data_IF_920444604838
#
_entry.id   IF_920444604838
#
_cell.length_a   1.000
_cell.length_b   1.000
_cell.length_c   1.000
_cell.angle_alpha   90.00
_cell.angle_beta   90.00
_cell.angle_gamma   90.00
#
_symmetry.space_group_name_H-M   'P 1'
#
loop_
_entity.id
_entity.type
_entity.pdbx_description
1 polymer ?
#
# COMPACT_ATOMS: atom_id res chain seq x y z
N UNK A 1 -37.19 -19.91 -3.85
CA UNK A 1 -35.84 -20.60 -4.27
C UNK A 1 -34.79 -20.65 -3.15
N UNK A 2 -34.38 -22.01 -2.74
CA UNK A 2 -34.04 -22.19 -1.42
C UNK A 2 -32.24 -21.51 -1.41
N UNK A 3 -31.82 -20.65 -1.20
CA UNK A 3 -30.67 -20.58 -0.75
C UNK A 3 -29.98 -21.55 0.48
N UNK A 4 -29.08 -22.87 -0.52
CA UNK A 4 -28.02 -23.21 0.23
C UNK A 4 -27.05 -22.50 0.62
N UNK A 5 -26.84 -22.64 2.16
CA UNK A 5 -25.68 -22.03 2.90
C UNK A 5 -24.01 -22.75 2.32
N UNK A 6 -23.56 -21.73 2.00
CA UNK A 6 -21.91 -22.05 1.68
C UNK A 6 -21.43 -23.35 2.50
N UNK A 7 -21.43 -24.33 2.25
CA UNK A 7 -21.06 -25.48 2.84
C UNK A 7 -19.46 -25.01 3.17
N UNK A 8 -18.61 -24.96 4.21
CA UNK A 8 -17.39 -24.97 4.14
C UNK A 8 -16.96 -26.00 3.62
N UNK A 9 -15.72 -26.00 2.50
CA UNK A 9 -15.35 -27.18 2.60
C UNK A 9 -14.25 -27.87 3.37
N UNK A 10 -14.58 -28.83 4.07
CA UNK A 10 -13.77 -29.12 4.79
C UNK A 10 -12.57 -30.69 4.43
N UNK A 11 -12.90 -29.75 3.05
CA UNK A 11 -11.82 -31.36 2.51
C UNK A 11 -10.55 -30.93 2.04
N UNK A 12 -10.13 -30.70 3.15
CA UNK A 12 -8.34 -30.83 2.95
C UNK A 12 -7.73 -29.85 4.38
N UNK A 13 -7.66 -30.76 5.47
CA UNK A 13 -6.96 -30.44 6.46
C UNK A 13 -5.22 -29.92 6.09
N UNK A 14 -4.80 -29.67 4.97
CA UNK A 14 -3.35 -29.11 5.07
C UNK A 14 -3.37 -28.41 6.31
N UNK A 15 -1.95 -28.94 6.43
CA UNK A 15 -1.54 -28.40 7.61
C UNK A 15 -1.29 -27.20 7.72
N UNK A 16 -1.68 -25.98 8.45
CA UNK A 16 -2.21 -24.33 8.00
C UNK A 16 -0.27 -24.14 8.31
N UNK A 17 -0.25 -23.34 7.09
CA UNK A 17 1.79 -23.03 6.84
C UNK A 17 1.83 -21.86 8.18
N UNK A 18 2.50 -22.81 8.86
CA UNK A 18 2.99 -21.19 9.70
C UNK A 18 4.23 -20.80 9.80
N UNK A 19 4.58 -19.40 10.14
CA UNK A 19 5.33 -18.80 9.77
C UNK A 19 6.75 -18.37 10.53
N UNK A 20 7.47 -17.49 10.57
CA UNK A 20 8.24 -17.63 12.35
C UNK A 20 8.78 -18.44 12.73
N UNK A 21 8.72 -20.01 12.69
CA UNK A 21 8.62 -21.00 13.53
C UNK A 21 11.13 -20.76 14.29
N UNK A 22 10.78 -20.71 15.32
CA UNK A 22 12.60 -20.50 15.81
C UNK A 22 13.11 -18.94 15.46
N UNK A 23 12.32 -18.02 15.20
CA UNK A 23 12.71 -16.62 14.15
C UNK A 23 13.17 -15.92 15.95
N UNK A 24 13.98 -15.64 16.15
CA UNK A 24 14.39 -14.58 17.30
C UNK A 24 14.89 -13.41 16.63
N UNK A 25 14.09 -12.21 17.17
CA UNK A 25 15.20 -10.87 16.85
C UNK A 25 16.02 -10.48 17.38
N UNK A 26 17.30 -10.89 16.61
CA UNK A 26 18.52 -10.53 16.63
C UNK A 26 19.13 -9.74 15.83
N UNK A 27 20.44 -9.23 15.76
CA UNK A 27 21.22 -8.02 15.25
C UNK A 27 20.86 -8.13 14.55
N UNK A 28 21.14 -8.58 13.31
CA UNK A 28 21.64 -8.99 11.97
C UNK A 28 20.01 -8.59 11.37
N UNK A 29 18.86 -9.16 11.80
CA UNK A 29 17.04 -8.66 10.99
C UNK A 29 17.09 -7.23 11.43
N UNK A 30 17.49 -6.55 12.87
CA UNK A 30 17.18 -5.06 13.36
C UNK A 30 17.89 -4.12 12.41
N UNK A 31 19.31 -4.64 12.03
CA UNK A 31 20.61 -4.12 11.29
C UNK A 31 20.08 -3.78 9.51
N UNK A 32 19.37 -4.96 9.21
CA UNK A 32 19.00 -5.46 7.90
C UNK A 32 17.77 -4.39 7.81
N UNK A 33 16.58 -4.22 8.78
CA UNK A 33 15.88 -3.40 8.77
C UNK A 33 16.28 -1.88 8.78
N UNK A 34 17.01 -1.08 9.57
CA UNK A 34 18.02 0.14 9.89
C UNK A 34 18.54 0.04 8.40
N UNK A 35 19.35 -0.74 7.52
CA UNK A 35 19.80 -0.02 6.70
C UNK A 35 18.90 -0.08 5.35
N UNK A 36 17.47 -0.58 5.21
CA UNK A 36 16.37 -0.74 4.60
C UNK A 36 15.61 0.53 4.67
N UNK A 37 15.39 1.19 6.05
CA UNK A 37 14.97 2.59 6.31
C UNK A 37 15.59 3.65 5.67
N UNK A 38 17.10 3.50 5.85
CA UNK A 38 18.08 4.64 5.17
C UNK A 38 17.90 4.74 3.52
N UNK A 39 17.53 3.61 2.92
CA UNK A 39 17.21 3.72 1.71
C UNK A 39 15.96 4.60 1.47
N UNK A 40 14.89 4.72 2.25
CA UNK A 40 13.59 5.34 2.07
C UNK A 40 13.82 6.64 2.64
N UNK A 41 12.94 7.66 1.56
CA UNK A 41 12.51 8.58 1.91
C UNK A 41 12.70 9.47 3.13
N UNK A 42 11.81 8.63 4.32
CA UNK A 42 11.76 8.95 5.77
C UNK A 42 13.36 8.58 6.18
N UNK A 43 14.33 7.85 5.74
CA UNK A 43 15.42 7.24 6.72
C UNK A 43 16.38 8.50 5.88
N UNK A 44 16.63 8.61 4.91
CA UNK A 44 17.49 9.97 4.17
C UNK A 44 17.39 11.27 4.45
N UNK A 45 16.10 11.17 4.67
CA UNK A 45 15.46 12.43 5.62
C UNK A 45 15.82 12.58 7.63
N UNK A 46 15.66 11.54 7.95
CA UNK A 46 15.54 11.92 9.83
C UNK A 46 17.20 10.64 9.81
N UNK A 47 17.79 10.28 9.17
CA UNK A 47 18.99 9.80 9.31
C UNK A 47 20.04 10.13 10.59
N UNK A 48 20.00 11.77 10.22
CA UNK A 48 20.88 11.96 11.37
C UNK A 48 20.52 12.41 12.61
N UNK A 49 19.22 11.98 12.54
CA UNK A 49 18.58 11.91 14.37
C UNK A 49 18.98 10.38 14.99
N UNK A 50 19.64 9.90 14.39
CA UNK A 50 19.81 8.48 14.82
C UNK A 50 20.91 8.87 15.51
N UNK A 51 22.47 9.79 14.97
CA UNK A 51 23.85 9.92 15.64
C UNK A 51 23.49 10.56 16.64
N UNK A 52 22.50 11.88 16.81
CA UNK A 52 21.70 13.24 17.77
C UNK A 52 20.83 12.28 19.01
N UNK A 53 20.23 10.82 18.79
CA UNK A 53 19.21 10.99 19.39
C UNK A 53 19.61 9.40 19.87
N UNK A 54 20.43 8.67 19.65
CA UNK A 54 20.74 7.00 20.31
C UNK A 54 22.52 7.15 19.98
N UNK A 55 23.07 7.96 19.70
CA UNK A 55 24.48 7.95 19.40
C UNK A 55 25.31 7.06 18.78
N UNK A 56 24.32 6.69 17.76
CA UNK A 56 24.43 5.99 16.24
C UNK A 56 23.64 5.20 15.79
N UNK A 57 23.97 4.27 14.81
CA UNK A 57 23.47 3.11 14.38
C UNK A 57 23.65 1.82 15.06
N UNK A 58 24.66 1.65 15.70
CA UNK A 58 25.50 0.67 16.63
C UNK A 58 24.70 0.33 17.60
N UNK A 59 24.49 1.43 18.62
CA UNK A 59 23.89 1.68 19.82
C UNK A 59 22.22 1.53 19.52
N UNK A 60 21.71 2.54 18.73
CA UNK A 60 20.23 2.25 18.40
C UNK A 60 19.81 0.22 18.05
N UNK A 61 20.88 0.09 17.38
CA UNK A 61 20.56 -1.40 16.36
C UNK A 61 20.38 -2.42 18.24
N UNK A 62 21.21 -2.33 19.02
CA UNK A 62 21.87 -3.21 19.98
C UNK A 62 20.84 -2.80 21.10
N UNK A 63 20.39 -1.67 21.17
CA UNK A 63 18.99 -1.42 21.83
C UNK A 63 17.81 -1.82 21.83
N UNK A 64 17.38 -1.67 20.68
CA UNK A 64 15.84 -2.49 20.00
C UNK A 64 16.21 -4.02 20.17
N UNK A 65 17.37 -4.56 20.05
CA UNK A 65 17.85 -5.46 20.29
C UNK A 65 17.29 -6.47 21.40
N UNK A 66 18.07 -5.62 22.86
CA UNK A 66 17.88 -5.75 23.71
C UNK A 66 16.12 -5.97 24.87
N UNK A 67 15.92 -4.44 24.02
CA UNK A 67 14.57 -4.37 24.86
C UNK A 67 13.43 -5.19 24.02
N UNK A 68 13.63 -6.04 23.09
CA UNK A 68 12.70 -6.62 22.63
C UNK A 68 12.91 -8.18 22.89
N UNK A 69 14.21 -8.62 23.39
CA UNK A 69 14.97 -9.68 24.40
C UNK A 69 13.98 -9.80 25.44
N UNK A 70 13.96 -8.87 26.61
CA UNK A 70 13.89 -8.15 27.58
C UNK A 70 12.33 -8.22 27.57
N UNK A 71 11.67 -8.00 26.74
CA UNK A 71 10.36 -7.27 26.74
C UNK A 71 9.87 -6.27 27.33
N UNK A 72 10.60 -5.01 27.09
CA UNK A 72 10.81 -4.07 27.95
C UNK A 72 10.87 -2.60 26.77
N UNK A 73 10.82 -3.14 25.15
CA UNK A 73 10.91 -2.18 24.25
C UNK A 73 9.32 -0.93 24.42
N UNK A 74 10.26 0.30 24.54
CA UNK A 74 9.01 1.69 25.15
C UNK A 74 9.71 2.50 23.31
N UNK A 75 8.57 2.77 23.38
CA UNK A 75 7.98 3.86 22.40
C UNK A 75 7.63 5.10 22.24
N UNK A 76 7.82 6.12 22.11
CA UNK A 76 7.41 7.64 22.20
C UNK A 76 5.45 7.11 21.31
N UNK A 77 5.16 8.31 22.22
CA UNK A 77 3.75 8.50 21.45
C UNK A 77 4.05 9.21 19.84
N UNK A 78 2.97 8.86 19.49
CA UNK A 78 3.25 9.09 17.95
C UNK A 78 2.73 10.39 18.12
N UNK A 79 3.59 11.63 17.09
CA UNK A 79 2.81 13.03 16.80
C UNK A 79 2.27 13.09 16.19
N UNK A 80 0.92 13.49 15.55
CA UNK A 80 -0.73 13.76 15.08
C UNK A 80 -0.49 14.95 14.18
N UNK A 81 -0.72 15.06 12.73
CA UNK A 81 -1.05 16.50 12.50
C UNK A 81 -2.16 16.22 11.04
N UNK A 82 -3.54 16.95 11.10
CA UNK A 82 -3.77 17.06 9.94
C UNK A 82 -3.38 17.53 8.64
N UNK A 83 -3.74 16.51 7.53
CA UNK A 83 -3.66 16.79 5.80
C UNK A 83 -4.61 17.43 5.35
N UNK A 84 -4.70 18.21 4.49
CA UNK A 84 -6.04 18.43 3.69
C UNK A 84 -5.80 17.69 2.33
N UNK A 85 -6.38 16.68 1.69
CA UNK A 85 -5.54 16.13 0.49
C UNK A 85 -6.25 17.15 -0.52
N UNK A 86 -5.17 18.00 -1.34
CA UNK A 86 -5.05 18.62 -2.62
C UNK A 86 -6.13 18.36 -3.52
N UNK A 87 -6.61 17.60 -3.31
CA UNK A 87 -7.23 16.74 -4.75
C UNK A 87 -8.92 16.41 -4.12
N UNK A 88 -9.55 16.28 -3.37
CA UNK A 88 -10.69 16.21 -2.69
C UNK A 88 -11.14 17.52 -1.37
N UNK A 89 -9.77 17.84 -1.17
CA UNK A 89 -10.33 18.82 0.35
C UNK A 89 -10.56 17.88 1.26
N UNK A 90 -9.97 16.37 0.98
CA UNK A 90 -10.39 15.62 2.76
C UNK A 90 -9.47 15.73 3.87
N UNK A 91 -9.86 16.41 4.90
CA UNK A 91 -8.45 16.14 5.92
C UNK A 91 -8.12 14.51 6.43
N UNK A 92 -7.09 14.55 6.62
CA UNK A 92 -6.88 13.39 6.97
C UNK A 92 -5.45 13.89 8.37
N UNK A 93 -5.62 12.71 9.16
CA UNK A 93 -4.98 12.58 10.31
C UNK A 93 -3.96 11.71 10.10
N UNK A 94 -2.37 11.92 9.92
CA UNK A 94 -1.02 11.45 9.83
C UNK A 94 -0.44 11.20 11.20
N UNK A 95 0.10 10.29 11.67
CA UNK A 95 0.94 9.91 12.53
C UNK A 95 2.24 9.86 11.93
N UNK A 96 2.63 10.45 12.80
CA UNK A 96 4.70 10.52 12.50
C UNK A 96 5.40 9.73 13.64
N UNK A 97 5.73 8.89 13.39
CA UNK A 97 6.45 7.35 14.34
C UNK A 97 8.02 8.10 14.80
N UNK A 98 8.43 7.89 16.07
CA UNK A 98 9.74 8.33 16.42
C UNK A 98 10.85 7.39 14.98
N UNK A 99 11.94 7.66 15.28
CA UNK A 99 12.72 6.87 13.94
C UNK A 99 13.08 5.37 14.46
N UNK A 100 12.95 5.32 16.21
CA UNK A 100 12.86 4.18 16.59
C UNK A 100 11.68 3.05 16.35
N UNK A 101 11.01 3.59 16.21
CA UNK A 101 9.74 2.98 15.96
C UNK A 101 9.33 2.67 14.40
N UNK A 102 9.89 3.61 13.62
CA UNK A 102 10.03 3.36 11.87
C UNK A 102 10.93 2.08 11.92
N UNK A 103 12.36 2.07 12.33
CA UNK A 103 13.14 0.57 12.38
C UNK A 103 12.16 -0.46 12.60
N UNK A 104 11.56 -0.25 14.25
CA UNK A 104 10.21 -1.62 14.41
C UNK A 104 9.44 -2.03 13.27
N UNK A 105 9.05 -0.93 12.97
CA UNK A 105 8.16 -0.83 11.74
C UNK A 105 8.95 -1.96 10.79
N UNK A 106 9.90 -1.55 10.40
CA UNK A 106 10.55 -2.16 9.37
C UNK A 106 11.83 -3.75 9.99
N UNK A 107 11.85 -3.81 11.26
CA UNK A 107 12.04 -5.37 11.51
C UNK A 107 10.63 -5.79 11.75
N UNK A 108 9.54 -5.71 12.09
CA UNK A 108 8.48 -6.42 12.26
C UNK A 108 8.05 -7.04 10.27
N UNK A 109 7.91 -5.93 9.61
CA UNK A 109 7.42 -6.51 8.43
C UNK A 109 8.88 -7.20 7.82
N UNK A 110 9.93 -7.17 8.20
CA UNK A 110 10.92 -7.79 7.59
C UNK A 110 10.91 -9.28 8.26
N UNK A 111 10.47 -9.78 9.29
CA UNK A 111 10.06 -11.17 9.81
C UNK A 111 9.33 -12.07 9.49
N UNK A 112 8.54 -10.83 9.20
CA UNK A 112 6.91 -11.76 8.28
C UNK A 112 7.17 -11.93 6.97
N UNK A 113 7.90 -11.35 5.83
CA UNK A 113 8.71 -10.98 4.67
C UNK A 113 7.41 -12.50 3.99
N UNK A 114 8.02 -13.71 4.66
CA UNK A 114 7.57 -15.23 3.49
C UNK A 114 5.94 -15.48 3.87
N UNK A 115 5.53 -14.45 4.95
CA UNK A 115 4.28 -14.50 5.00
C UNK A 115 3.39 -13.66 4.38
N UNK A 116 3.91 -12.53 4.06
CA UNK A 116 2.99 -11.03 3.39
C UNK A 116 2.96 -12.15 2.41
N UNK A 117 4.53 -12.10 1.50
CA UNK A 117 4.40 -12.67 0.13
C UNK A 117 3.30 -13.94 -0.34
N UNK A 118 3.38 -14.87 0.57
CA UNK A 118 2.60 -16.06 0.61
C UNK A 118 0.97 -15.59 0.16
N UNK A 119 0.71 -14.51 1.54
CA UNK A 119 -0.98 -14.22 1.64
C UNK A 119 -0.95 -13.31 0.75
N UNK A 120 -0.31 -11.91 0.36
CA UNK A 120 -1.11 -10.98 -0.38
C UNK A 120 -1.60 -11.60 -1.69
N UNK A 121 -2.52 -11.30 -2.32
CA UNK A 121 -3.08 -11.53 -3.59
C UNK A 121 -2.25 -10.75 -4.58
N UNK A 122 -1.79 -11.43 -5.99
CA UNK A 122 -1.41 -11.21 -6.74
C UNK A 122 -1.71 -10.06 -7.38
N UNK A 123 -2.98 -9.27 -7.49
CA UNK A 123 -3.73 -8.07 -7.49
C UNK A 123 -4.09 -7.20 -6.77
N UNK A 124 -3.30 -7.55 -5.65
CA UNK A 124 -3.33 -6.80 -4.71
C UNK A 124 -1.82 -5.25 -4.72
N UNK A 125 -1.97 -4.78 -5.82
CA UNK A 125 -1.00 -4.00 -6.34
C UNK A 125 -0.24 -2.46 -5.65
N UNK A 126 -0.62 -2.25 -4.28
CA UNK A 126 -0.39 -1.01 -3.74
C UNK A 126 0.58 -1.26 -3.00
N UNK A 127 1.90 -0.66 -3.22
CA UNK A 127 2.75 -0.37 -2.40
C UNK A 127 3.33 -2.12 -1.90
N UNK A 128 3.12 -3.08 -2.78
CA UNK A 128 3.64 -4.35 -2.52
C UNK A 128 5.08 -4.41 -3.76
N UNK A 129 6.31 -4.86 -3.24
CA UNK A 129 7.68 -5.08 -4.32
C UNK A 129 7.09 -5.74 -5.22
N UNK A 130 7.80 -5.38 -6.62
CA UNK A 130 7.63 -5.97 -7.86
C UNK A 130 6.15 -5.50 -8.37
N UNK A 131 5.46 -4.83 -7.84
CA UNK A 131 4.18 -4.40 -8.40
C UNK A 131 3.60 -2.62 -8.39
N UNK A 132 2.62 -2.78 -8.60
CA UNK A 132 2.10 -1.03 -8.86
C UNK A 132 1.86 -1.05 -10.22
N UNK A 133 1.34 0.61 -10.69
CA UNK A 133 1.19 1.05 -11.39
C UNK A 133 0.78 0.47 -12.69
N UNK A 134 2.40 -0.30 -13.03
CA UNK A 134 2.49 -0.54 -14.46
C UNK A 134 1.93 -2.08 -14.74
N UNK A 135 1.74 -2.83 -13.50
CA UNK A 135 0.90 -3.93 -13.67
C UNK A 135 -0.52 -3.77 -13.25
N UNK A 136 -1.22 -2.73 -12.79
CA UNK A 136 -2.48 -2.63 -12.47
C UNK A 136 -2.96 -2.07 -14.04
N UNK A 137 -2.39 -0.91 -14.48
CA UNK A 137 -2.73 -0.45 -16.00
C UNK A 137 -2.67 -2.28 -16.83
N UNK A 138 -1.79 -2.60 -16.69
CA UNK A 138 -1.39 -3.77 -17.87
C UNK A 138 -2.84 -4.86 -18.44
N UNK A 139 -2.92 -4.93 -16.68
CA UNK A 139 -4.40 -6.03 -15.91
C UNK A 139 -5.67 -5.22 -16.78
N UNK A 140 -6.02 -3.92 -16.01
CA UNK A 140 -6.93 -3.50 -16.49
C UNK A 140 -7.22 -3.02 -17.77
N UNK A 141 -6.23 -2.72 -19.04
CA UNK A 141 -6.36 -2.40 -19.86
C UNK A 141 -6.69 -4.09 -20.86
N UNK A 142 -5.96 -4.89 -20.25
CA UNK A 142 -6.54 -6.06 -20.61
C UNK A 142 -7.66 -6.20 -20.89
N UNK A 143 -8.36 -6.36 -19.45
CA UNK A 143 -9.56 -6.89 -19.63
C UNK A 143 -10.80 -5.86 -19.45
N UNK A 144 -10.18 -4.59 -20.30
CA UNK A 144 -11.49 -3.50 -20.44
C UNK A 144 -11.48 -4.21 -22.02
N UNK A 145 -11.11 -5.04 -22.28
CA UNK A 145 -11.45 -5.33 -24.06
C UNK A 145 -12.27 -6.58 -24.03
N UNK A 146 -12.37 -7.58 -23.03
CA UNK A 146 -12.91 -8.50 -22.26
C UNK A 146 -14.75 -7.99 -22.50
N UNK A 147 -14.45 -6.65 -22.35
CA UNK A 147 -16.36 -6.16 -22.17
C UNK A 147 -16.75 -6.92 -21.02
N UNK A 148 -17.99 -7.18 -20.78
CA UNK A 148 -19.23 -7.56 -19.79
C UNK A 148 -19.30 -6.14 -18.76
N UNK A 149 -18.99 -6.34 -17.55
CA UNK A 149 -19.35 -5.79 -16.68
C UNK A 149 -18.40 -5.24 -15.03
N UNK A 150 -18.67 -3.95 -14.69
CA UNK A 150 -17.63 -3.75 -13.57
C UNK A 150 -18.28 -3.33 -12.40
N UNK A 151 -17.53 -3.41 -11.00
CA UNK A 151 -17.78 -2.41 -10.29
C UNK A 151 -16.33 -2.32 -9.11
N UNK A 152 -16.71 -1.21 -9.07
CA UNK A 152 -15.81 -0.48 -8.08
C UNK A 152 -16.65 -0.41 -6.67
N UNK A 153 -15.37 -0.62 -5.74
CA UNK A 153 -16.12 -0.14 -4.43
C UNK A 153 -14.43 0.15 -3.29
N UNK A 154 -14.50 0.85 -2.52
CA UNK A 154 -14.15 1.02 -1.52
C UNK A 154 -13.73 1.15 -0.31
N UNK A 155 -13.29 0.58 0.38
CA UNK A 155 -13.31 0.22 2.11
C UNK A 155 -13.78 1.36 3.02
N UNK A 156 -14.68 1.41 3.56
CA UNK A 156 -14.79 2.94 4.92
C UNK A 156 -13.98 3.03 5.61
N UNK A 157 -13.22 3.60 5.67
CA UNK A 157 -11.96 4.52 6.64
C UNK A 157 -10.99 3.24 7.11
N UNK A 158 -10.48 2.80 6.02
CA UNK A 158 -10.33 0.97 5.85
C UNK A 158 -9.05 0.99 7.36
N UNK A 159 -8.14 1.79 7.57
CA UNK A 159 -7.12 2.09 8.61
C UNK A 159 -7.33 2.10 9.72
N UNK A 160 -8.51 3.28 10.21
CA UNK A 160 -9.01 2.96 11.55
C UNK A 160 -9.63 1.99 11.79
N UNK A 161 -10.83 1.32 11.05
CA UNK A 161 -11.64 0.32 10.77
C UNK A 161 -10.94 -1.25 11.17
N UNK A 162 -10.21 -1.27 10.69
CA UNK A 162 -9.26 -2.49 11.08
C UNK A 162 -8.54 -2.78 12.39
N UNK A 163 -9.17 -3.40 13.26
CA UNK A 163 -8.86 -3.27 15.09
C UNK A 163 -7.95 -3.99 14.94
N UNK A 164 -6.99 -3.49 16.22
CA UNK A 164 -5.64 -4.33 16.90
C UNK A 164 -6.07 -5.76 17.36
N UNK A 165 -7.44 -6.09 17.32
CA UNK A 165 -7.94 -7.17 17.26
C UNK A 165 -7.53 -8.22 16.48
N UNK A 166 -8.27 -7.53 15.77
CA UNK A 166 -8.32 -8.33 13.58
C UNK A 166 -6.85 -9.07 13.85
N UNK A 167 -6.28 -7.64 13.63
CA UNK A 167 -4.42 -8.20 13.37
C UNK A 167 -3.92 -9.01 14.20
N UNK A 168 -4.13 -8.86 15.46
CA UNK A 168 -3.41 -10.00 16.48
C UNK A 168 -4.00 -11.55 15.84
N UNK A 169 -4.86 -11.42 15.94
CA UNK A 169 -5.95 -12.75 15.64
C UNK A 169 -5.59 -13.00 14.45
N UNK A 170 -4.92 -12.72 13.40
CA UNK A 170 -4.79 -13.08 12.41
C UNK A 170 -2.78 -13.29 12.21
N UNK A 171 -2.31 -12.53 13.08
CA UNK A 171 -0.87 -13.01 13.76
C UNK A 171 -0.80 -14.31 14.21
N UNK A 172 -1.47 -14.38 15.35
CA UNK A 172 -1.30 -15.59 16.18
C UNK A 172 -1.52 -16.78 15.69
N UNK A 173 -2.75 -16.82 14.70
CA UNK A 173 -2.87 -17.73 13.95
C UNK A 173 -1.71 -18.55 12.98
N UNK A 174 -1.34 -17.22 12.10
CA UNK A 174 -0.06 -17.72 11.53
C UNK A 174 1.34 -17.47 11.38
N UNK A 175 1.83 -16.75 13.00
CA UNK A 175 3.26 -16.83 13.25
C UNK A 175 3.46 -17.14 14.52
N UNK A 176 4.64 -18.15 14.86
CA UNK A 176 5.52 -18.57 15.84
C UNK A 176 5.79 -17.87 16.35
N UNK A 177 6.72 -17.10 16.44
CA UNK A 177 7.79 -16.40 17.26
C UNK A 177 6.96 -15.28 17.82
N UNK A 178 7.41 -15.49 19.16
CA UNK A 178 7.02 -15.01 20.76
C UNK A 178 7.62 -13.62 20.41
N UNK A 179 9.16 -13.62 19.91
CA UNK A 179 9.58 -11.72 19.78
C UNK A 179 8.23 -11.31 18.46
N UNK A 180 8.38 -11.89 17.30
CA UNK A 180 7.34 -10.88 16.17
C UNK A 180 6.27 -10.31 17.24
N UNK A 181 5.66 -11.78 17.45
CA UNK A 181 4.30 -11.36 17.85
C UNK A 181 4.26 -10.32 19.18
N UNK A 182 4.74 -10.62 19.96
CA UNK A 182 5.60 -9.24 21.36
C UNK A 182 5.95 -7.81 20.55
N UNK A 183 6.55 -7.88 19.45
CA UNK A 183 7.08 -6.53 18.71
C UNK A 183 5.30 -6.14 17.97
N UNK A 184 4.67 -6.70 17.21
CA UNK A 184 3.68 -6.33 16.95
C UNK A 184 2.78 -5.57 17.87
N UNK A 185 2.35 -6.43 18.79
CA UNK A 185 1.38 -6.09 20.22
C UNK A 185 2.12 -4.74 20.43
N UNK A 186 3.31 -4.89 20.47
CA UNK A 186 3.70 -2.80 21.34
C UNK A 186 3.62 -1.79 20.20
N UNK A 187 4.02 -1.98 18.81
CA UNK A 187 3.68 -1.65 18.02
C UNK A 187 1.94 -1.03 17.82
N UNK A 188 1.26 -1.97 17.97
CA UNK A 188 0.10 -1.69 17.92
C UNK A 188 -0.52 -0.51 19.16
N UNK A 189 0.22 -1.24 20.41
CA UNK A 189 -0.03 -0.42 21.36
C UNK A 189 0.21 1.43 21.26
N UNK A 190 1.07 1.29 20.94
CA UNK A 190 0.91 3.45 20.23
C UNK A 190 -0.10 3.43 19.35
N UNK A 191 -0.76 3.46 18.80
CA UNK A 191 -2.18 3.82 18.16
C UNK A 191 -2.77 4.15 18.79
N UNK A 192 -4.01 4.84 18.55
CA UNK A 192 -5.16 5.42 19.49
C UNK A 192 -6.30 4.85 18.46
N UNK A 193 -7.33 4.92 19.60
CA UNK A 193 -8.81 4.38 18.69
C UNK A 193 -8.65 3.10 18.22
N UNK A 194 -8.23 2.15 18.58
CA UNK A 194 -7.98 0.89 18.68
C UNK A 194 -7.74 0.01 17.05
N UNK A 195 -7.79 1.29 15.96
CA UNK A 195 -7.35 0.92 14.50
C UNK A 195 -5.60 0.93 14.19
N UNK A 196 -5.46 0.63 12.91
CA UNK A 196 -4.38 0.93 12.31
C UNK A 196 -3.80 2.69 11.91
N UNK A 197 -2.58 3.05 12.51
CA UNK A 197 -2.21 4.45 12.00
C UNK A 197 -2.24 4.78 10.54
N UNK A 198 -2.36 5.78 10.11
CA UNK A 198 -1.82 6.76 9.25
C UNK A 198 -1.00 7.17 8.99
N UNK A 199 0.12 6.61 8.20
CA UNK A 199 1.71 6.91 8.07
C UNK A 199 2.43 6.03 8.27
N UNK A 200 2.23 4.82 8.83
CA UNK A 200 3.04 3.98 9.63
C UNK A 200 3.10 2.60 8.74
N UNK A 201 4.25 2.10 8.66
CA UNK A 201 4.83 1.14 7.33
C UNK A 201 4.12 -0.25 7.96
N UNK A 202 4.38 -0.48 9.04
CA UNK A 202 3.73 -2.07 10.12
C UNK A 202 2.15 -1.80 9.47
N UNK A 203 1.44 -0.39 9.55
CA UNK A 203 -0.04 -0.56 9.60
C UNK A 203 -0.26 -0.56 7.89
N UNK A 204 0.38 -0.12 6.92
CA UNK A 204 0.27 -0.45 5.67
C UNK A 204 0.29 -1.83 5.20
N UNK A 205 1.22 -2.77 5.88
CA UNK A 205 1.26 -3.92 5.25
C UNK A 205 0.25 -4.66 6.25
N UNK A 206 0.22 -4.53 7.36
CA UNK A 206 -0.92 -4.76 8.15
C UNK A 206 -2.32 -5.17 7.23
N UNK A 207 -2.65 -3.89 7.01
CA UNK A 207 -3.93 -3.78 6.06
C UNK A 207 -4.02 -4.41 4.85
N UNK A 208 -2.98 -4.64 4.10
CA UNK A 208 -2.69 -5.73 3.06
C UNK A 208 -2.49 -6.88 3.41
N UNK A 209 -2.29 -7.55 4.44
CA UNK A 209 -2.60 -9.09 5.23
C UNK A 209 -4.23 -8.90 5.47
N UNK A 210 -4.50 -8.26 6.09
CA UNK A 210 -6.37 -8.09 6.62
C UNK A 210 -7.24 -8.76 5.15
N UNK A 211 -6.97 -7.57 3.96
CA UNK A 211 -7.35 -7.81 2.74
C UNK A 211 -7.13 -8.58 1.90
N UNK A 212 -6.06 -9.32 2.06
CA UNK A 212 -5.88 -10.35 1.67
C UNK A 212 -6.67 -11.13 1.79
N UNK A 213 -7.48 -11.67 2.95
CA UNK A 213 -8.32 -12.47 3.14
C UNK A 213 -9.70 -12.27 2.53
N UNK A 214 -10.13 -10.96 1.95
CA UNK A 214 -11.05 -10.74 1.05
C UNK A 214 -10.52 -10.57 -0.21
N UNK A 215 -9.38 -10.51 -0.74
CA UNK A 215 -9.11 -10.91 -2.45
C UNK A 215 -9.24 -12.34 -2.01
N UNK A 216 -9.07 -13.26 -1.55
CA UNK A 216 -8.95 -15.11 -1.91
C UNK A 216 -10.17 -15.35 -1.55
N UNK A 217 -11.33 -14.54 -0.32
CA UNK A 217 -12.22 -15.02 -0.41
C UNK A 217 -13.33 -14.58 -2.26
N UNK A 218 -13.05 -13.82 -2.61
CA UNK A 218 -13.40 -13.57 -3.70
C UNK A 218 -13.15 -14.55 -5.04
N UNK A 219 -11.82 -15.54 -4.78
CA UNK A 219 -11.27 -16.15 -5.80
C UNK A 219 -12.06 -17.78 -5.26
N UNK A 220 -12.47 -17.87 -4.53
CA UNK A 220 -13.30 -18.95 -4.25
C UNK A 220 -14.35 -18.71 -4.21
N UNK A 221 -15.41 -17.74 -4.27
CA UNK A 221 -16.90 -17.28 -4.91
C UNK A 221 -17.25 -17.85 -6.73
N UNK A 222 -17.76 -19.09 -6.31
CA UNK A 222 -18.49 -20.05 -7.39
C UNK A 222 -19.87 -19.68 -7.34
N UNK A 223 -20.41 -20.48 -8.29
CA UNK A 223 -21.63 -21.14 -8.75
C UNK A 223 -21.46 -22.30 -9.42
N UNK A 224 -22.98 -23.17 -8.93
CA UNK A 224 -22.83 -24.67 -9.72
C UNK A 224 -24.23 -24.43 -10.96
N UNK A 225 -23.40 -24.98 -11.50
CA UNK A 225 -24.53 -24.74 -13.00
C UNK A 225 -24.39 -26.14 -13.79
N UNK A 226 -25.31 -26.92 -14.35
CA UNK A 226 -25.34 -28.41 -14.86
C UNK A 226 -23.84 -29.12 -14.52
N UNK A 227 -23.87 -29.33 -13.64
CA UNK A 227 -22.55 -29.81 -12.62
C UNK A 227 -21.42 -29.15 -13.08
N UNK A 228 -21.19 -28.10 -13.93
CA UNK A 228 -19.92 -27.17 -13.50
C UNK A 228 -19.51 -26.36 -12.63
N UNK A 229 -18.78 -25.70 -12.05
CA UNK A 229 -18.48 -24.67 -11.23
C UNK A 229 -17.92 -23.96 -11.86
N UNK A 230 -18.83 -22.63 -11.95
CA UNK A 230 -18.51 -21.21 -12.35
C UNK A 230 -18.09 -19.99 -11.65
N UNK A 231 -16.70 -19.49 -11.70
CA UNK A 231 -16.82 -18.59 -10.72
C UNK A 231 -17.40 -17.16 -11.03
N UNK A 232 -17.40 -16.88 -10.11
CA UNK A 232 -18.76 -14.97 -9.82
C UNK A 232 -18.13 -13.85 -10.54
N UNK A 233 -16.76 -14.00 -10.15
CA UNK A 233 -15.94 -12.94 -10.54
C UNK A 233 -14.62 -13.27 -11.83
N UNK A 234 -14.61 -13.15 -12.94
CA UNK A 234 -13.74 -13.42 -13.64
C UNK A 234 -12.20 -13.01 -13.51
N UNK A 235 -12.34 -11.31 -12.99
CA UNK A 235 -11.54 -10.27 -12.86
C UNK A 235 -11.05 -9.44 -11.10
N UNK A 236 -10.23 -9.33 -10.48
CA UNK A 236 -10.30 -8.62 -9.59
C UNK A 236 -9.21 -8.03 -9.10
N UNK A 237 -9.31 -6.50 -8.62
CA UNK A 237 -7.54 -5.45 -8.66
C UNK A 237 -8.06 -4.89 -7.06
N UNK A 238 -6.96 -4.65 -6.43
CA UNK A 238 -7.16 -3.97 -5.39
C UNK A 238 -5.98 -3.08 -5.25
N UNK A 239 -6.49 -2.00 -5.08
CA UNK A 239 -5.24 -0.98 -4.97
C UNK A 239 -5.79 0.18 -3.25
N UNK A 240 -4.86 -0.81 -2.43
CA UNK A 240 -5.20 -0.81 -0.85
C UNK A 240 -6.92 -0.62 -0.71
N UNK A 241 -7.69 0.19 -0.35
CA UNK A 241 -9.14 0.28 0.19
C UNK A 241 -9.74 0.13 -1.09
N UNK A 242 -8.99 0.72 -2.34
CA UNK A 242 -9.94 0.67 -3.42
C UNK A 242 -9.79 -0.63 -4.11
N UNK A 243 -11.06 -1.00 -4.49
CA UNK A 243 -11.21 -2.59 -5.32
C UNK A 243 -12.07 -2.76 -6.80
N UNK A 244 -11.59 -2.94 -7.70
CA UNK A 244 -12.80 -3.26 -8.95
C UNK A 244 -12.62 -5.11 -9.12
N UNK A 245 -14.12 -5.26 -9.44
CA UNK A 245 -14.26 -6.69 -9.63
C UNK A 245 -14.86 -6.37 -11.28
N UNK A 246 -14.53 -7.71 -12.07
CA UNK A 246 -14.91 -7.58 -13.42
C UNK A 246 -15.85 -9.24 -13.70
N UNK A 247 -16.69 -9.27 -14.42
CA UNK A 247 -17.06 -10.05 -14.96
C UNK A 247 -18.35 -10.28 -16.00
N UNK A 248 -18.65 -11.60 -17.10
CA UNK A 248 -19.32 -11.22 -17.72
C UNK A 248 -21.02 -11.07 -17.67
N UNK A 249 -21.39 -11.20 -16.09
CA UNK A 249 -22.67 -11.09 -15.75
C UNK A 249 -23.23 -10.69 -14.36
N UNK A 250 -23.88 -9.66 -14.88
CA UNK A 250 -24.14 -8.16 -13.81
C UNK A 250 -24.94 -8.97 -12.65
N UNK A 251 -25.48 -10.13 -12.46
CA UNK A 251 -26.11 -10.85 -11.39
C UNK A 251 -25.18 -11.87 -10.51
N UNK A 252 -24.15 -11.99 -11.36
CA UNK A 252 -22.99 -13.20 -10.57
C UNK A 252 -22.18 -11.89 -9.76
N UNK A 253 -21.64 -10.73 -10.11
CA UNK A 253 -21.30 -9.25 -9.74
C UNK A 253 -21.56 -8.74 -8.57
N UNK A 254 -23.33 -9.15 -8.88
CA UNK A 254 -23.96 -8.32 -7.69
C UNK A 254 -24.11 -9.51 -6.64
N UNK A 255 -24.59 -10.90 -6.67
CA UNK A 255 -23.85 -11.86 -5.85
C UNK A 255 -22.49 -12.03 -4.89
N UNK A 256 -21.40 -11.85 -5.99
CA UNK A 256 -19.72 -11.49 -5.08
C UNK A 256 -19.98 -10.34 -4.30
N UNK A 257 -20.41 -9.00 -4.56
CA UNK A 257 -20.34 -7.71 -3.85
C UNK A 257 -21.49 -8.14 -2.73
N UNK A 258 -22.34 -8.80 -2.37
CA UNK A 258 -23.23 -8.73 -1.13
C UNK A 258 -21.98 -10.05 -0.34
N UNK A 259 -21.67 -10.87 -0.87
CA UNK A 259 -21.25 -12.31 -0.21
C UNK A 259 -19.53 -10.96 0.15
N UNK A 260 -19.24 -10.40 -0.50
CA UNK A 260 -17.96 -10.00 0.20
C UNK A 260 -18.38 -8.70 0.98
N UNK A 261 -19.27 -8.25 0.86
CA UNK A 261 -19.88 -6.74 1.76
C UNK A 261 -20.29 -7.42 3.02
N UNK A 262 -20.93 -8.81 3.26
CA UNK A 262 -20.82 -9.56 4.54
C UNK A 262 -20.11 -10.26 4.93
N UNK A 263 -18.61 -10.98 4.47
CA UNK A 263 -17.68 -11.55 4.94
C UNK A 263 -16.78 -10.40 5.40
N UNK A 264 -16.37 -9.20 4.91
CA UNK A 264 -15.61 -8.01 5.34
C UNK A 264 -16.29 -7.64 6.67
N UNK A 265 -17.58 -7.28 7.09
CA UNK A 265 -18.37 -7.33 8.20
C UNK A 265 -17.87 -8.41 9.06
N UNK A 266 -18.34 -9.03 9.25
CA UNK A 266 -18.56 -10.39 9.59
C UNK A 266 -17.10 -11.14 10.08
N UNK A 267 -16.20 -10.75 9.50
CA UNK A 267 -14.91 -11.41 9.69
C UNK A 267 -14.02 -10.26 10.03
N UNK A 268 -14.32 -9.28 10.04
CA UNK A 268 -13.05 -7.76 10.33
C UNK A 268 -13.91 -7.00 10.81
N UNK A 269 -15.39 -6.49 10.82
CA UNK A 269 -15.57 -5.13 10.99
C UNK A 269 -15.66 -4.05 9.84
N UNK A 270 -15.16 -4.83 8.96
CA UNK A 270 -15.15 -3.77 7.60
C UNK A 270 -16.33 -3.74 6.87
N UNK A 271 -16.66 -2.08 6.41
CA UNK A 271 -17.63 -1.85 5.94
C UNK A 271 -17.90 -1.40 4.32
N UNK A 272 -17.75 -1.63 3.52
CA UNK A 272 -18.10 -1.02 2.09
C UNK A 272 -18.67 -0.01 1.56
N UNK A 273 -18.62 0.84 0.93
CA UNK A 273 -19.24 2.22 0.67
C UNK A 273 -20.14 1.58 -0.07
N UNK A 274 -21.07 2.99 -0.60
CA UNK A 274 -21.97 2.22 -1.51
C UNK A 274 -21.29 2.15 -2.90
N UNK A 275 -21.86 1.17 -3.81
CA UNK A 275 -21.32 0.60 -5.15
C UNK A 275 -22.46 0.53 -5.80
N UNK A 276 -22.24 1.11 -7.47
CA UNK A 276 -23.16 0.09 -8.33
C UNK A 276 -22.32 -0.18 -9.69
N UNK A 277 -22.81 -1.55 -10.23
CA UNK A 277 -22.19 -2.09 -11.01
C UNK A 277 -22.51 -1.66 -12.27
N UNK A 278 -21.97 -1.27 -13.59
CA UNK A 278 -21.92 -0.61 -14.41
C UNK A 278 -21.09 -1.46 -15.86
N UNK A 279 -21.27 -1.39 -17.17
CA UNK A 279 -21.00 -2.30 -18.17
C UNK A 279 -19.80 -1.55 -18.55
N UNK A 280 -19.04 -2.05 -18.50
CA UNK A 280 -17.51 -1.78 -19.19
C UNK A 280 -17.62 -1.52 -20.81
N UNK A 281 -17.49 0.25 -20.43
CA UNK A 281 -17.63 0.34 -21.78
C UNK A 281 -16.52 1.96 -22.06
N UNK A 282 -16.52 2.46 -23.43
CA UNK A 282 -15.77 4.11 -23.05
C UNK A 282 -16.94 4.90 -22.64
N UNK A 283 -17.98 4.82 -22.38
CA UNK A 283 -18.48 5.85 -21.58
C UNK A 283 -18.30 5.84 -19.77
N UNK A 284 -18.26 4.09 -19.69
CA UNK A 284 -18.36 3.86 -18.39
C UNK A 284 -17.01 2.96 -18.18
N UNK A 285 -15.49 3.86 -18.12
CA UNK A 285 -14.33 2.75 -18.04
C UNK A 285 -14.39 2.65 -16.92
N UNK A 286 -12.94 1.88 -16.46
CA UNK A 286 -12.78 0.78 -15.34
C UNK A 286 -11.49 2.61 -15.10
N UNK A 287 -11.65 2.90 -13.81
CA UNK A 287 -11.06 4.02 -12.82
C UNK A 287 -9.97 3.74 -11.73
N UNK A 288 -9.14 3.39 -11.84
CA UNK A 288 -7.96 3.14 -10.46
C UNK A 288 -6.67 3.40 -10.34
N UNK A 289 -6.16 3.92 -9.23
CA UNK A 289 -4.87 4.38 -8.98
C UNK A 289 -4.29 5.36 -9.66
N UNK A 290 -5.42 6.66 -10.37
CA UNK A 290 -5.28 7.41 -11.04
C UNK A 290 -5.42 7.42 -12.06
N UNK A 291 -5.47 6.66 -13.26
CA UNK A 291 -5.93 6.06 -14.39
C UNK A 291 -7.33 5.97 -14.99
N UNK A 292 -7.53 6.34 -15.86
CA UNK A 292 -9.10 5.99 -16.50
C UNK A 292 -8.81 4.92 -17.52
N UNK A 293 -9.27 3.52 -17.40
CA UNK A 293 -8.88 2.56 -18.79
C UNK A 293 -9.70 2.27 -19.22
N UNK A 294 -9.74 2.93 -20.97
CA UNK A 294 -11.01 2.28 -21.58
C UNK A 294 -10.52 0.90 -22.95
N UNK A 295 -11.13 0.65 -23.39
CA UNK A 295 -10.40 -0.68 -24.39
C UNK A 295 -9.43 -0.08 -24.99
N UNK A 296 -9.26 0.86 -25.88
CA UNK A 296 -7.97 1.90 -26.67
C UNK A 296 -7.14 2.47 -26.08
N UNK A 297 -7.71 3.25 -25.15
CA UNK A 297 -6.54 3.99 -24.87
C UNK A 297 -7.17 4.23 -22.82
N UNK A 298 -5.80 4.48 -22.27
CA UNK A 298 -5.53 4.84 -20.99
C UNK A 298 -5.57 6.29 -20.79
N UNK A 299 -6.14 7.41 -19.86
CA UNK A 299 -6.34 8.65 -19.48
C UNK A 299 -5.48 8.28 -17.90
N UNK A 300 -5.08 10.09 -17.52
CA UNK A 300 -4.72 10.02 -16.31
C UNK A 300 -6.44 10.69 -16.16
N UNK A 301 -7.07 11.06 -15.04
CA UNK A 301 -7.71 11.25 -14.01
C UNK A 301 -8.02 13.13 -14.55
N UNK A 302 -8.99 13.59 -14.99
CA UNK A 302 -8.78 14.93 -15.71
C UNK A 302 -8.08 15.99 -14.52
N UNK A 303 -8.50 15.62 -13.37
CA UNK A 303 -7.92 16.40 -12.04
C UNK A 303 -6.45 16.16 -11.53
N UNK A 304 -5.90 15.04 -12.10
CA UNK A 304 -4.67 14.70 -11.99
C UNK A 304 -3.97 15.42 -13.25
N UNK A 305 -4.37 14.78 -14.52
CA UNK A 305 -3.89 15.44 -16.20
C UNK A 305 -3.41 16.99 -15.94
N UNK A 306 -4.56 18.08 -15.12
CA UNK A 306 -4.63 19.58 -15.00
C UNK A 306 -3.43 19.70 -14.47
N UNK A 307 -3.33 19.08 -13.06
CA UNK A 307 -2.25 19.34 -12.26
C UNK A 307 -0.79 18.88 -12.98
N UNK A 308 -0.61 17.87 -13.33
CA UNK A 308 0.59 17.38 -13.98
C UNK A 308 1.11 18.45 -15.18
N UNK A 309 -0.36 19.52 -16.01
CA UNK A 309 -0.28 20.40 -17.24
C UNK A 309 1.03 21.42 -16.50
N UNK A 310 0.28 21.91 -15.41
CA UNK A 310 0.39 23.21 -14.47
C UNK A 310 1.72 23.11 -13.74
N UNK A 311 2.38 21.93 -13.60
CA UNK A 311 3.43 21.55 -12.70
C UNK A 311 4.34 22.23 -13.57
N UNK A 312 4.29 21.16 -14.78
CA UNK A 312 4.77 21.71 -15.89
C UNK A 312 5.21 22.54 -16.84
N UNK A 313 4.24 22.85 -16.99
CA UNK A 313 4.43 24.84 -17.23
C UNK A 313 4.57 25.79 -16.26
N UNK A 314 4.56 26.04 -15.15
CA UNK A 314 5.03 26.61 -14.23
C UNK A 314 6.68 26.00 -14.20
N UNK A 315 7.35 25.04 -13.84
CA UNK A 315 8.61 24.58 -13.71
C UNK A 315 9.29 25.33 -15.10
N UNK A 316 8.61 25.40 -16.22
CA UNK A 316 9.42 25.79 -17.40
C UNK A 316 9.48 27.62 -17.72
N UNK A 317 8.48 28.03 -16.85
CA UNK A 317 8.56 29.15 -16.91
C UNK A 317 9.55 29.92 -15.63
N UNK A 318 9.14 29.26 -14.30
CA UNK A 318 10.30 29.66 -13.18
C UNK A 318 10.49 28.06 -12.49
N UNK A 319 12.09 27.88 -13.17
CA UNK A 319 12.26 26.72 -11.97
C UNK A 319 12.65 26.29 -10.98
N UNK A 320 12.03 25.34 -10.11
CA UNK A 320 12.53 25.39 -8.71
C UNK A 320 13.08 23.99 -8.19
N UNK A 321 13.92 23.51 -7.16
CA UNK A 321 13.45 21.91 -6.63
C UNK A 321 12.24 21.32 -6.33
N UNK A 322 11.59 22.47 -6.02
CA UNK A 322 10.23 22.07 -5.47
C UNK A 322 9.13 21.22 -7.01
N UNK A 323 9.21 22.85 -7.52
CA UNK A 323 8.89 22.21 -8.76
C UNK A 323 9.29 20.73 -9.69
N UNK A 324 11.23 20.94 -9.77
CA UNK A 324 11.47 19.77 -10.38
C UNK A 324 11.01 18.33 -9.22
N UNK A 325 11.00 18.44 -8.26
CA UNK A 325 10.79 17.11 -7.70
C UNK A 325 8.91 16.93 -7.85
N UNK A 326 8.43 17.97 -8.20
CA UNK A 326 6.79 17.59 -8.37
C UNK A 326 7.20 17.23 -9.83
N UNK A 327 7.27 17.81 -10.86
CA UNK A 327 7.60 17.29 -12.23
C UNK A 327 8.12 15.73 -12.55
N UNK A 328 9.12 15.75 -11.33
CA UNK A 328 9.52 13.88 -11.51
C UNK A 328 8.49 13.18 -10.99
N UNK A 329 7.58 13.83 -10.12
CA UNK A 329 6.74 12.82 -9.47
C UNK A 329 5.16 12.70 -10.61
N UNK A 330 5.25 13.66 -10.98
CA UNK A 330 3.88 13.69 -12.33
C UNK A 330 4.60 13.19 -13.47
N UNK A 331 5.98 12.27 -13.59
CA UNK A 331 6.40 11.88 -14.97
C UNK A 331 5.90 10.57 -15.26
N UNK A 332 6.18 9.63 -13.78
CA UNK A 332 5.61 8.64 -14.02
C UNK A 332 3.92 8.41 -14.38
N UNK A 333 3.01 8.64 -14.07
CA UNK A 333 1.96 9.36 -14.27
C UNK A 333 1.85 9.36 -15.60
N UNK A 334 2.63 9.91 -16.71
CA UNK A 334 2.24 10.90 -17.88
C UNK A 334 3.19 9.16 -18.75
N UNK A 335 3.78 8.65 -18.28
CA UNK A 335 4.60 7.63 -18.73
C UNK A 335 3.76 6.00 -18.93
N UNK A 336 3.04 6.03 -18.23
CA UNK A 336 2.28 5.26 -18.14
C UNK A 336 0.70 5.33 -18.49
N UNK A 337 0.60 6.43 -19.10
CA UNK A 337 -0.87 7.42 -19.84
C UNK A 337 -0.74 7.40 -21.30
N UNK A 338 -1.51 7.18 -22.01
CA UNK A 338 -1.59 7.34 -23.41
C UNK A 338 -1.56 8.88 -23.82
N UNK A 339 -0.29 9.86 -23.47
CA UNK A 339 0.10 10.91 -23.23
C UNK A 339 1.23 11.49 -23.75
N UNK A 340 1.63 10.82 -25.10
CA UNK A 340 2.95 10.95 -25.95
C UNK A 340 2.23 12.84 -26.53
N UNK A 341 1.56 12.56 -27.21
CA UNK A 341 0.91 13.88 -27.75
C UNK A 341 1.40 15.22 -26.97
N UNK A 342 0.78 15.08 -25.71
CA UNK A 342 0.98 15.96 -24.39
C UNK A 342 2.92 16.36 -24.04
N UNK A 343 3.44 15.26 -23.90
CA UNK A 343 4.52 14.93 -23.82
C UNK A 343 5.46 15.49 -24.74
N UNK A 344 5.36 15.18 -26.09
CA UNK A 344 6.24 15.58 -27.46
C UNK A 344 5.65 17.20 -27.65
N UNK A 345 4.53 17.49 -27.79
CA UNK A 345 4.02 18.91 -27.92
C UNK A 345 4.57 19.94 -26.94
N UNK A 346 4.65 19.19 -25.87
CA UNK A 346 5.49 20.22 -24.80
C UNK A 346 6.75 20.41 -24.70
N UNK A 347 7.26 19.93 -25.20
CA UNK A 347 8.91 19.30 -24.31
C UNK A 347 9.44 18.83 -23.40
N UNK A 348 8.26 17.92 -23.17
CA UNK A 348 8.23 17.36 -21.38
C UNK A 348 9.52 17.11 -21.29
N UNK A 349 10.02 15.89 -22.17
CA UNK A 349 11.54 15.26 -22.24
C UNK A 349 12.39 16.37 -21.26
N UNK A 350 12.59 17.53 -22.38
CA UNK A 350 13.87 18.29 -22.29
C UNK A 350 13.66 19.41 -20.64
N UNK A 351 12.41 19.32 -20.46
CA UNK A 351 11.88 19.86 -18.96
C UNK A 351 12.20 18.55 -18.13
N UNK A 352 12.02 17.32 -17.82
CA UNK A 352 12.40 16.40 -17.29
C UNK A 352 14.13 16.55 -16.98
N UNK A 353 14.66 16.63 -18.50
CA UNK A 353 16.26 16.24 -18.06
C UNK A 353 16.88 17.71 -17.28
N UNK A 354 16.19 18.97 -17.50
CA UNK A 354 16.58 19.81 -16.58
C UNK A 354 16.27 20.29 -15.16
N UNK A 355 14.83 19.41 -14.98
CA UNK A 355 14.59 18.70 -13.22
C UNK A 355 15.41 18.19 -12.78
N UNK A 356 15.53 16.95 -13.67
CA UNK A 356 16.53 15.84 -13.00
C UNK A 356 18.08 16.57 -12.66
N UNK A 357 18.60 17.18 -13.27
CA UNK A 357 19.70 18.31 -13.59
C UNK A 357 19.81 19.01 -12.36
N UNK A 358 18.33 19.31 -11.99
CA UNK A 358 18.21 20.76 -10.82
C UNK A 358 18.28 19.99 -9.55
N UNK A 359 17.76 18.51 -9.51
CA UNK A 359 17.45 17.72 -8.53
C UNK A 359 19.18 17.49 -7.77
N UNK A 360 19.55 16.75 -9.03
CA UNK A 360 21.00 16.01 -9.05
C UNK A 360 22.15 17.09 -8.48
N UNK A 361 22.27 18.58 -8.68
CA UNK A 361 23.13 19.79 -8.20
C UNK A 361 22.58 19.58 -6.92
N UNK A 362 21.65 19.93 -6.36
CA UNK A 362 20.94 20.36 -5.33
C UNK A 362 21.22 19.33 -4.02
N UNK A 363 21.03 18.02 -4.84
CA UNK A 363 21.01 17.20 -3.55
C UNK A 363 23.14 16.42 -3.42
N UNK A 364 23.54 16.79 -4.22
CA UNK A 364 25.22 16.73 -4.29
C UNK A 364 25.76 18.12 -3.34
N UNK A 365 24.83 18.54 -3.71
CA UNK A 365 25.61 20.65 -2.46
C UNK A 365 25.43 19.77 -1.31
N UNK A 366 23.74 19.59 -1.15
CA UNK A 366 23.08 18.80 0.49
C UNK A 366 24.29 18.02 1.21
N UNK A 367 25.19 17.06 0.36
CA UNK A 367 25.81 15.62 0.65
C UNK A 367 27.43 16.78 0.87
N UNK A 368 27.83 17.66 -0.12
CA UNK A 368 28.93 18.36 0.30
C UNK A 368 28.71 19.48 1.62
N UNK A 369 27.51 20.05 1.93
CA UNK A 369 27.51 20.90 3.20
C UNK A 369 27.44 19.81 4.60
N UNK A 370 27.20 18.23 4.25
CA UNK A 370 26.91 17.63 5.45
C UNK A 370 27.68 17.06 6.01
N UNK A 371 29.29 16.54 4.87
CA UNK A 371 29.99 15.97 5.05
C UNK A 371 31.22 17.77 5.91
N UNK A 372 31.11 18.73 5.42
CA UNK A 372 32.42 20.07 6.50
C UNK A 372 31.46 20.09 7.51
N UNK A 373 30.74 19.79 7.84
CA UNK A 373 29.93 19.61 9.36
C UNK A 373 30.65 18.54 10.42
N UNK A 374 31.07 17.74 9.91
CA UNK A 374 31.99 16.57 10.32
C UNK A 374 33.34 16.04 10.33
N UNK A 375 33.77 17.07 9.93
CA UNK A 375 35.62 17.27 10.28
C UNK A 375 35.41 17.66 11.70
N UNK A 376 36.56 17.81 12.50
CA UNK A 376 36.88 18.57 13.89
C UNK A 376 38.02 19.16 13.32
N UNK A 377 38.04 20.45 13.70
CA UNK A 377 38.98 21.25 14.22
C UNK A 377 40.48 21.02 14.44
#
# INVERSE_FOLDING_TARGET
>A
MKTRKATRDEGCIGQLKSYCKGLEIGRALVQSAYDLWLTKPSGRKNGWRVEKEYGGADALVDEIVWEIAMRTLSLEPIRRYERVEPTNGKRRTIGVESVKQQICDYVAVLAMEPMLEAKVGFYQVASVPGKGQRLARGALRRWSREGGYHVKADVCQCYPSISHEVVMRILRKYVRSADVLYLCETLLATYDGGGLEIGSYFSLRMAQLVLSFAYHFIEGLHKERRGRRIALVSHQMWHMDDLILLGPDKRNLKAAMRALARYMRDEFGLELKPWKIAKTSETEPLDMGGFVVRERRTTLRPALFIRARRAFRRFGRHPSIALARRCCSYWGWLLHSDSDGFIQGNGIHRLMRKACGIITTHDRRARACGTQATAPA
#
